data_IF_071464564891
#
_entry.id   IF_071464564891
#
_cell.length_a   1.000
_cell.length_b   1.000
_cell.length_c   1.000
_cell.angle_alpha   90.00
_cell.angle_beta   90.00
_cell.angle_gamma   90.00
#
_symmetry.space_group_name_H-M   'P 1'
#
loop_
_entity.id
_entity.type
_entity.pdbx_description
1 polymer ?
#
# COMPACT_ATOMS: atom_id res chain seq x y z
N UNK A 1 9.35 -13.42 23.88
CA UNK A 1 8.34 -13.68 23.29
C UNK A 1 7.53 -13.24 21.89
N UNK A 2 7.28 -14.11 21.15
CA UNK A 2 7.29 -14.18 19.69
C UNK A 2 5.48 -13.66 19.00
N UNK A 3 5.64 -12.23 18.58
CA UNK A 3 4.14 -11.64 17.53
C UNK A 3 3.77 -13.11 16.96
N UNK A 4 2.44 -13.46 17.11
CA UNK A 4 1.66 -14.58 16.45
C UNK A 4 1.58 -13.64 14.74
N UNK A 5 1.24 -14.09 13.87
CA UNK A 5 1.42 -13.74 12.70
C UNK A 5 -0.17 -14.83 12.28
N UNK A 6 -0.87 -13.36 11.56
CA UNK A 6 -2.00 -14.40 11.04
C UNK A 6 -1.54 -15.15 9.52
N UNK A 7 -3.05 -16.35 9.78
CA UNK A 7 -3.08 -17.23 8.17
C UNK A 7 -2.34 -16.48 7.09
N UNK A 8 -1.73 -16.70 6.44
CA UNK A 8 -1.64 -16.86 5.06
C UNK A 8 -2.73 -17.73 3.82
N UNK A 9 -3.19 -16.78 2.66
CA UNK A 9 -3.75 -17.76 1.32
C UNK A 9 -2.78 -18.02 1.03
N UNK A 10 -3.06 -18.93 -0.41
CA UNK A 10 -2.35 -18.67 -1.52
C UNK A 10 -1.60 -17.86 -1.84
N UNK A 11 -0.72 -16.99 -1.94
CA UNK A 11 0.00 -16.35 -3.01
C UNK A 11 -0.02 -14.84 -1.78
N UNK A 12 -0.56 -14.76 -0.81
CA UNK A 12 -0.08 -13.62 -0.14
C UNK A 12 1.37 -13.83 0.52
N UNK A 13 1.34 -12.20 0.97
CA UNK A 13 2.82 -12.37 1.52
C UNK A 13 2.82 -11.32 2.82
N UNK A 14 3.14 -11.45 3.88
CA UNK A 14 3.16 -10.51 5.05
C UNK A 14 4.10 -9.82 4.94
N UNK A 15 3.61 -8.02 4.90
CA UNK A 15 4.80 -7.20 4.93
C UNK A 15 5.25 -6.88 6.29
N UNK A 16 4.28 -6.76 7.09
CA UNK A 16 4.84 -6.35 8.60
C UNK A 16 3.64 -5.84 9.41
N UNK A 17 3.94 -5.25 10.62
CA UNK A 17 3.09 -5.39 11.90
C UNK A 17 3.34 -3.78 12.38
N UNK A 18 2.35 -3.07 12.56
CA UNK A 18 1.99 -1.64 12.89
C UNK A 18 1.74 -1.78 14.49
N UNK A 19 2.24 -1.41 15.58
CA UNK A 19 1.82 -1.25 16.42
C UNK A 19 1.47 -0.43 16.91
N UNK A 20 0.06 0.43 17.64
CA UNK A 20 -0.51 1.43 18.04
C UNK A 20 0.01 1.61 19.71
N UNK A 21 -0.98 3.15 20.19
CA UNK A 21 -0.23 3.35 21.15
C UNK A 21 -0.37 2.49 22.17
N UNK A 22 -1.60 1.51 22.08
CA UNK A 22 -2.28 0.88 23.01
C UNK A 22 -1.72 -0.85 23.33
N UNK A 23 -0.26 -0.70 22.58
CA UNK A 23 0.27 -1.97 21.98
C UNK A 23 -0.54 -3.00 20.94
N UNK A 24 -1.63 -2.49 20.79
CA UNK A 24 -2.25 -3.60 20.06
C UNK A 24 -1.65 -3.48 18.15
N UNK A 25 -1.42 -4.55 17.53
CA UNK A 25 -0.70 -5.07 16.25
C UNK A 25 -1.54 -5.15 15.42
N UNK A 26 -1.63 -4.00 14.62
CA UNK A 26 -2.31 -4.50 13.28
C UNK A 26 -1.04 -5.05 11.66
N UNK A 27 -1.38 -5.89 11.32
CA UNK A 27 -0.98 -6.68 10.18
C UNK A 27 -1.14 -5.91 8.88
N UNK A 28 -0.32 -5.98 8.14
CA UNK A 28 -0.35 -5.99 6.70
C UNK A 28 0.02 -6.83 5.83
N UNK A 29 -0.95 -7.28 5.05
CA UNK A 29 -0.95 -8.54 4.12
C UNK A 29 -0.39 -8.08 2.56
N UNK A 30 0.26 -8.03 2.22
CA UNK A 30 0.26 -8.32 0.45
C UNK A 30 -0.87 -9.33 -0.41
N UNK A 31 -1.72 -8.62 -0.64
CA UNK A 31 -2.65 -9.56 -1.73
C UNK A 31 -1.77 -9.83 -3.50
N UNK A 32 -1.97 -10.74 -3.76
CA UNK A 32 -1.75 -11.98 -4.78
C UNK A 32 -2.17 -10.36 -6.09
N UNK A 33 -1.10 -10.62 -7.03
CA UNK A 33 -1.27 -9.61 -8.28
C UNK A 33 -1.61 -7.99 -8.20
N UNK A 34 -1.51 -7.46 -9.39
CA UNK A 34 -1.30 -5.66 -9.27
C UNK A 34 -2.60 -5.31 -10.26
N UNK A 35 -2.18 -4.04 -10.32
CA UNK A 35 -3.05 -3.63 -11.14
C UNK A 35 -2.00 -2.38 -12.12
N UNK A 36 -2.52 -2.35 -13.77
CA UNK A 36 -1.71 -1.25 -14.16
C UNK A 36 -2.50 0.16 -14.55
N UNK A 37 -1.84 1.01 -14.76
CA UNK A 37 -2.40 2.55 -14.75
C UNK A 37 -3.20 3.00 -14.18
N UNK A 38 -3.49 3.25 -13.16
CA UNK A 38 -5.01 4.45 -13.63
C UNK A 38 -4.72 5.17 -12.33
N UNK A 39 -5.99 6.22 -12.40
CA UNK A 39 -6.22 7.07 -11.37
C UNK A 39 -6.43 6.95 -10.28
N UNK A 40 -6.00 7.33 -8.91
CA UNK A 40 -6.11 7.34 -7.79
C UNK A 40 -7.51 6.38 -7.50
N UNK A 41 -8.31 7.41 -7.34
CA UNK A 41 -10.28 6.51 -7.02
C UNK A 41 -10.18 5.64 -8.06
N UNK A 42 -9.94 4.92 -9.12
CA UNK A 42 -9.93 4.01 -9.97
C UNK A 42 -9.27 2.31 -9.26
N UNK A 43 -7.94 3.31 -8.27
CA UNK A 43 -6.98 2.18 -8.14
C UNK A 43 -7.85 2.02 -6.59
N UNK A 44 -8.41 2.87 -5.78
CA UNK A 44 -8.50 2.76 -4.66
C UNK A 44 -10.17 1.79 -4.96
N UNK A 45 -10.91 1.93 -5.69
CA UNK A 45 -11.86 0.98 -5.96
C UNK A 45 -11.35 -0.50 -6.44
N UNK A 46 -10.27 -0.88 -7.64
CA UNK A 46 -9.55 -1.62 -8.01
C UNK A 46 -9.35 -2.49 -6.80
N UNK A 47 -8.33 -1.71 -5.31
CA UNK A 47 -7.96 -2.57 -4.52
C UNK A 47 -9.30 -3.28 -3.82
N UNK A 48 -10.11 -2.41 -3.54
CA UNK A 48 -11.26 -2.42 -2.81
C UNK A 48 -12.26 -3.98 -3.67
N UNK A 49 -12.29 -4.26 -5.17
CA UNK A 49 -13.10 -5.00 -5.63
C UNK A 49 -12.46 -6.56 -5.13
N UNK A 50 -11.17 -6.86 -5.17
CA UNK A 50 -10.65 -7.93 -4.77
C UNK A 50 -10.25 -8.02 -3.25
N UNK A 51 -11.27 -7.40 -2.46
CA UNK A 51 -11.66 -7.41 -0.87
C UNK A 51 -10.00 -6.32 0.20
N UNK A 52 -9.14 -5.83 -1.11
CA UNK A 52 -8.37 -5.06 -0.26
C UNK A 52 -8.14 -3.99 -0.06
N UNK A 53 -7.11 -2.73 0.10
CA UNK A 53 -6.89 -1.49 -0.07
C UNK A 53 -5.63 -1.28 -0.27
N UNK A 54 -5.57 0.20 -1.14
CA UNK A 54 -4.02 0.58 -1.43
C UNK A 54 -3.35 0.66 -0.11
N UNK A 55 -1.57 0.27 -0.01
CA UNK A 55 -1.13 0.03 1.10
C UNK A 55 -0.82 1.69 1.14
N UNK A 56 -0.69 1.67 2.74
CA UNK A 56 -0.15 3.40 3.27
C UNK A 56 0.62 3.72 2.90
N UNK A 57 1.14 4.94 2.52
CA UNK A 57 2.76 5.10 2.70
C UNK A 57 3.88 4.54 3.78
N UNK A 58 3.40 4.20 4.78
CA UNK A 58 4.07 3.24 5.67
C UNK A 58 4.61 1.94 4.91
N UNK A 59 3.54 1.63 4.13
CA UNK A 59 3.56 0.35 3.93
C UNK A 59 3.97 0.06 2.14
N UNK A 60 4.11 1.35 1.83
CA UNK A 60 4.91 1.43 0.72
C UNK A 60 6.30 1.24 0.67
N UNK A 61 6.83 1.79 2.17
CA UNK A 61 8.31 1.94 2.51
C UNK A 61 8.81 0.55 2.90
N UNK A 62 7.88 0.09 3.54
CA UNK A 62 8.06 -1.39 4.24
C UNK A 62 8.40 -2.45 2.52
N UNK A 63 7.64 -2.38 1.55
CA UNK A 63 7.39 -3.03 0.87
C UNK A 63 8.38 -3.05 -0.27
N UNK A 64 8.81 -1.46 -0.25
CA UNK A 64 10.47 -1.35 -1.37
C UNK A 64 11.79 -1.96 -0.52
N UNK A 65 11.68 -1.40 0.82
CA UNK A 65 12.56 -1.95 1.62
C UNK A 65 13.03 -3.26 1.58
N UNK A 66 11.89 -4.59 1.83
CA UNK A 66 12.36 -6.14 2.20
C UNK A 66 11.04 -6.60 0.92
N UNK A 67 10.82 -6.31 -0.18
CA UNK A 67 10.21 -6.51 -1.06
C UNK A 67 10.08 -5.76 -2.29
N UNK A 68 11.31 -5.12 -2.95
CA UNK A 68 11.20 -5.01 -4.08
C UNK A 68 11.33 -5.33 -5.58
N UNK A 69 11.52 -6.78 -4.77
CA UNK A 69 11.79 -7.83 -6.71
C UNK A 69 10.24 -7.99 -7.04
N UNK A 70 9.46 -7.82 -6.00
CA UNK A 70 7.70 -8.06 -6.73
C UNK A 70 7.12 -6.76 -7.04
N UNK A 71 7.86 -5.62 -7.15
CA UNK A 71 7.07 -4.82 -7.78
C UNK A 71 8.04 -4.07 -9.21
N UNK A 72 7.33 -3.53 -10.09
CA UNK A 72 7.70 -3.16 -11.16
C UNK A 72 8.83 -1.70 -10.84
N UNK A 73 9.68 -1.41 -11.93
CA UNK A 73 10.48 0.08 -11.80
C UNK A 73 9.03 0.96 -11.84
N UNK A 74 8.56 1.75 -11.00
CA UNK A 74 7.33 2.51 -11.31
C UNK A 74 7.16 3.05 -10.13
N UNK A 75 5.77 3.94 -10.26
CA UNK A 75 5.12 4.55 -9.14
C UNK A 75 3.94 3.67 -8.85
N UNK A 76 3.74 3.39 -7.10
CA UNK A 76 2.71 3.09 -6.94
C UNK A 76 2.04 3.69 -6.11
N UNK A 77 0.32 3.62 -5.73
CA UNK A 77 -0.38 4.99 -5.31
C UNK A 77 -1.01 4.10 -4.14
N UNK A 78 -0.48 5.21 -2.65
CA UNK A 78 -0.76 4.77 -1.41
C UNK A 78 -2.55 5.27 -1.33
N UNK A 79 -3.16 4.52 -0.34
CA UNK A 79 -4.75 4.65 0.48
C UNK A 79 -4.39 6.19 0.63
N UNK A 80 -2.88 7.16 0.65
CA UNK A 80 -3.19 8.25 1.67
C UNK A 80 -3.39 9.37 0.77
N UNK A 81 -4.74 10.51 0.80
CA UNK A 81 -4.77 11.34 -0.18
C UNK A 81 -3.63 12.68 0.77
N UNK A 82 -3.72 13.64 0.17
CA UNK A 82 -2.84 14.96 0.66
C UNK A 82 -4.09 15.68 1.75
N UNK A 83 -3.77 15.81 2.68
CA UNK A 83 -4.71 16.48 3.59
C UNK A 83 -4.37 17.90 3.99
N UNK A 84 -3.34 18.86 3.47
CA UNK A 84 -3.32 19.74 2.92
C UNK A 84 -4.40 20.61 2.21
N UNK A 85 -5.22 21.48 2.61
CA UNK A 85 -6.12 22.02 1.49
C UNK A 85 -5.65 22.74 0.25
N UNK A 86 -4.64 23.22 0.57
CA UNK A 86 -3.91 23.84 -1.14
C UNK A 86 -3.76 22.21 -2.00
N UNK A 87 -3.59 21.08 -1.36
CA UNK A 87 -3.62 19.96 -2.24
C UNK A 87 -3.86 19.07 -2.49
N UNK A 88 -6.02 19.59 -2.23
CA UNK A 88 -6.82 19.21 -2.21
C UNK A 88 -6.97 18.26 -3.86
N UNK A 89 -7.36 17.08 -3.84
CA UNK A 89 -7.37 16.26 -5.33
C UNK A 89 -5.90 15.66 -5.48
N UNK A 90 -5.05 15.62 -4.86
CA UNK A 90 -3.71 15.02 -4.74
C UNK A 90 -3.50 14.07 -3.93
N UNK A 91 -2.74 13.24 -3.89
CA UNK A 91 -2.33 11.37 -3.21
C UNK A 91 -1.15 11.49 -3.35
N UNK A 92 -0.60 10.46 -2.13
CA UNK A 92 0.86 9.85 -2.48
C UNK A 92 0.75 8.20 -2.66
N UNK A 93 2.26 8.48 -3.62
CA UNK A 93 2.80 6.77 -4.11
C UNK A 93 3.98 6.82 -3.81
N UNK A 94 4.41 5.55 -3.98
CA UNK A 94 5.34 5.11 -3.69
C UNK A 94 6.58 5.01 -4.94
N UNK A 95 8.02 5.31 -5.19
CA UNK A 95 8.58 5.73 -6.56
C UNK A 95 9.49 3.85 -6.12
N UNK A 96 9.09 3.03 -6.60
CA UNK A 96 10.25 1.86 -7.03
C UNK A 96 11.67 1.67 -7.70
N UNK A 97 11.76 2.82 -7.95
CA UNK A 97 12.72 3.10 -9.17
C UNK A 97 14.02 3.84 -8.15
N UNK A 98 13.90 4.81 -7.49
CA UNK A 98 14.54 5.04 -6.23
C UNK A 98 14.17 4.94 -4.58
N UNK A 99 13.08 4.86 -4.48
CA UNK A 99 12.57 4.56 -2.96
C UNK A 99 11.88 6.17 -2.61
N UNK A 100 11.83 7.00 -3.54
CA UNK A 100 11.07 8.15 -2.84
C UNK A 100 9.38 7.94 -2.63
N UNK A 101 9.37 8.67 -2.13
CA UNK A 101 7.85 9.73 -2.03
C UNK A 101 7.38 10.37 -2.58
N UNK A 102 6.53 10.72 -3.40
CA UNK A 102 5.51 12.02 -4.11
C UNK A 102 4.29 12.03 -3.71
N UNK A 103 3.65 13.41 -3.75
CA UNK A 103 2.55 13.31 -3.97
C UNK A 103 1.74 13.71 -5.67
N UNK A 104 1.25 13.45 -6.67
CA UNK A 104 1.05 13.53 -7.74
C UNK A 104 -0.83 14.16 -7.62
N UNK A 105 -0.78 14.30 -8.54
CA UNK A 105 -2.41 14.63 -8.85
C UNK A 105 -3.67 13.73 -9.13
N UNK A 106 -4.66 13.32 -8.35
CA UNK A 106 -5.01 11.78 -8.46
C UNK A 106 -5.44 11.58 -9.83
N UNK A 107 -5.57 12.57 -10.94
CA UNK A 107 -5.67 11.91 -12.27
C UNK A 107 -4.56 11.35 -13.12
N UNK A 108 -3.39 11.86 -11.96
CA UNK A 108 -1.97 10.64 -12.65
C UNK A 108 -2.51 9.31 -12.75
N UNK A 109 -1.99 9.03 -13.79
CA UNK A 109 -1.92 7.17 -13.59
C UNK A 109 -0.72 6.34 -13.51
N UNK A 110 -1.00 5.89 -12.51
CA UNK A 110 0.35 5.40 -11.53
C UNK A 110 -0.05 3.67 -11.15
N UNK A 111 0.55 2.68 -10.89
CA UNK A 111 0.49 1.61 -10.60
C UNK A 111 -0.40 1.06 -9.58
N UNK A 112 -0.99 0.13 -8.81
CA UNK A 112 -1.31 -0.45 -7.50
C UNK A 112 -0.74 -1.76 -7.38
N UNK A 113 -0.53 -2.15 -5.77
CA UNK A 113 -0.86 -3.08 -5.26
C UNK A 113 -2.24 -2.80 -3.98
N UNK A 114 -2.53 -4.13 -3.98
CA UNK A 114 -3.64 -4.30 -2.69
C UNK A 114 -3.40 -5.05 -1.19
N UNK A 115 -3.54 -4.46 -0.55
CA UNK A 115 -3.18 -5.01 0.65
C UNK A 115 -4.47 -5.35 1.67
N UNK A 116 -4.24 -6.29 2.57
CA UNK A 116 -5.77 -6.81 3.43
C UNK A 116 -4.92 -6.46 5.14
N UNK A 117 -5.35 -5.77 5.91
CA UNK A 117 -5.17 -5.83 7.27
C UNK A 117 -5.67 -5.91 8.81
N UNK A 118 -5.43 -6.95 9.28
CA UNK A 118 -5.88 -7.54 10.20
C UNK A 118 -5.13 -7.55 12.06
N UNK A 119 -6.19 -7.44 12.72
CA UNK A 119 -6.05 -6.93 14.24
C UNK A 119 -5.95 -7.97 14.96
N UNK A 120 -4.74 -8.40 15.53
CA UNK A 120 -5.61 -10.01 16.35
C UNK A 120 -4.90 -9.49 17.95
#
# INVERSE_FOLDING_TARGET
MQIQLPTLADGEIYLGGFVDKNGDVTHTILLPGDNDRATWQEQMEWAKSIGGDLPTRAELVMAYEQHRDLFETAAYWSNTPDDDPDYAGWAWCQIFDGGGQCNPHQYDELRARAVRRLSI
#
